data_IF_053312209266
#
_entry.id   IF_053312209266
#
_cell.length_a   1.000
_cell.length_b   1.000
_cell.length_c   1.000
_cell.angle_alpha   90.00
_cell.angle_beta   90.00
_cell.angle_gamma   90.00
#
_symmetry.space_group_name_H-M   'P 1'
#
loop_
_entity.id
_entity.type
_entity.pdbx_description
1 polymer ?
#
# COMPACT_ATOMS: atom_id res chain seq x y z
N UNK A 1 -56.81 -22.71 32.59
CA UNK A 1 -55.66 -22.80 31.94
C UNK A 1 -55.54 -21.68 30.83
N UNK A 2 -54.80 -20.79 31.76
CA UNK A 2 -54.04 -19.44 30.59
C UNK A 2 -52.73 -19.67 29.66
N UNK A 3 -52.63 -19.48 28.55
CA UNK A 3 -52.20 -20.04 27.87
C UNK A 3 -51.05 -19.02 27.25
N UNK A 4 -49.77 -18.71 28.27
CA UNK A 4 -48.83 -17.79 27.45
C UNK A 4 -48.09 -17.95 26.43
N UNK A 5 -48.47 -17.01 25.53
CA UNK A 5 -48.05 -16.89 24.07
C UNK A 5 -46.32 -16.24 23.67
N UNK A 6 -45.25 -16.60 23.81
CA UNK A 6 -44.00 -15.87 23.82
C UNK A 6 -43.83 -15.29 22.40
N UNK A 7 -44.01 -13.64 22.30
CA UNK A 7 -43.91 -13.72 21.02
C UNK A 7 -42.16 -13.47 21.22
N UNK A 8 -41.54 -13.68 20.25
CA UNK A 8 -40.22 -13.53 19.93
C UNK A 8 -39.96 -12.49 19.05
N UNK A 9 -39.35 -11.34 19.29
CA UNK A 9 -38.57 -10.63 18.36
C UNK A 9 -37.65 -10.54 18.09
N UNK A 10 -37.73 -11.06 16.34
CA UNK A 10 -36.43 -11.18 15.76
C UNK A 10 -35.73 -9.95 15.84
N UNK A 11 -34.66 -9.57 16.14
CA UNK A 11 -33.80 -8.06 15.77
C UNK A 11 -33.45 -8.41 14.71
N UNK A 12 -33.32 -8.06 13.54
CA UNK A 12 -32.69 -8.43 12.35
C UNK A 12 -31.77 -7.24 12.66
N UNK A 13 -30.20 -7.51 12.32
CA UNK A 13 -29.06 -7.06 12.10
C UNK A 13 -29.12 -6.59 11.41
N UNK A 14 -29.08 -5.63 10.72
CA UNK A 14 -28.27 -4.62 9.35
C UNK A 14 -27.33 -4.65 9.52
N UNK A 15 -26.56 -5.87 8.94
CA UNK A 15 -25.12 -5.25 8.75
C UNK A 15 -25.00 -4.09 7.70
N UNK A 16 -24.46 -2.88 8.23
CA UNK A 16 -23.85 -1.69 7.27
C UNK A 16 -22.74 -2.13 6.59
N UNK A 17 -23.57 -2.37 5.29
CA UNK A 17 -21.85 -1.84 3.92
C UNK A 17 -21.10 -1.43 4.26
N UNK A 18 -20.03 -1.59 4.06
CA UNK A 18 -18.75 -0.37 3.86
C UNK A 18 -19.19 0.36 3.45
N UNK A 19 -19.63 1.65 4.30
CA UNK A 19 -19.05 2.67 3.12
C UNK A 19 -18.02 3.05 1.61
N UNK A 20 -18.57 2.50 0.40
CA UNK A 20 -17.75 2.41 -0.33
C UNK A 20 -16.78 4.24 -0.66
N UNK A 21 -15.98 4.28 -0.57
CA UNK A 21 -15.19 5.25 -0.55
C UNK A 21 -15.47 6.08 -2.37
N UNK A 22 -16.20 7.36 -1.79
CA UNK A 22 -16.48 8.41 -3.20
C UNK A 22 -15.57 8.49 -3.52
N UNK A 23 -14.87 8.24 -5.07
CA UNK A 23 -13.73 8.10 -5.66
C UNK A 23 -14.49 9.15 -7.23
N UNK A 24 -14.39 10.28 -6.35
CA UNK A 24 -14.41 11.27 -7.77
C UNK A 24 -14.10 11.44 -8.93
N UNK A 25 -14.43 11.62 -10.24
CA UNK A 25 -13.77 11.48 -11.04
C UNK A 25 -12.64 12.63 -10.79
N UNK A 26 -11.27 12.38 -11.17
CA UNK A 26 -10.18 13.44 -11.16
C UNK A 26 -9.18 13.13 -12.50
N UNK A 27 -8.70 13.83 -13.28
CA UNK A 27 -7.75 14.20 -14.27
C UNK A 27 -6.53 14.96 -13.52
N UNK A 28 -5.62 14.35 -13.28
CA UNK A 28 -4.24 14.68 -13.24
C UNK A 28 -3.60 14.95 -14.28
N UNK A 29 -3.16 15.98 -14.79
CA UNK A 29 -1.94 16.17 -15.72
C UNK A 29 -0.38 15.66 -15.51
N UNK A 30 0.14 15.26 -16.08
CA UNK A 30 1.47 15.05 -16.07
C UNK A 30 2.59 16.60 -15.33
N UNK A 31 1.76 17.41 -15.89
CA UNK A 31 2.48 18.41 -14.97
C UNK A 31 2.15 18.81 -13.81
N UNK A 32 1.17 18.55 -13.18
CA UNK A 32 0.68 19.05 -12.45
C UNK A 32 1.16 17.33 -11.32
N UNK A 33 1.43 16.13 -11.52
CA UNK A 33 1.91 14.95 -10.94
C UNK A 33 3.66 15.31 -10.90
N UNK A 34 4.36 15.89 -11.71
CA UNK A 34 5.29 16.08 -11.63
C UNK A 34 5.90 17.65 -10.82
N UNK A 35 4.84 18.57 -10.36
CA UNK A 35 4.80 19.57 -9.19
C UNK A 35 4.50 18.85 -8.25
N UNK A 36 3.88 18.12 -8.16
CA UNK A 36 3.15 17.19 -6.60
C UNK A 36 4.40 16.54 -6.12
N UNK A 37 6.02 16.23 -6.99
CA UNK A 37 6.69 15.81 -6.33
C UNK A 37 8.26 16.28 -7.15
N UNK A 38 7.84 17.56 -6.82
CA UNK A 38 8.75 18.34 -7.26
C UNK A 38 10.08 18.31 -6.34
N UNK A 39 9.98 18.55 -4.99
CA UNK A 39 10.86 18.15 -3.85
C UNK A 39 12.11 16.80 -3.58
N UNK A 40 12.68 16.82 -2.85
CA UNK A 40 13.83 15.70 -2.81
C UNK A 40 13.17 14.17 -2.80
N UNK A 41 12.61 13.93 -1.64
CA UNK A 41 11.56 12.65 -1.36
C UNK A 41 9.86 13.02 -0.81
N UNK A 42 9.57 12.66 -1.77
CA UNK A 42 8.22 13.27 -1.73
C UNK A 42 7.28 12.36 -1.87
N UNK A 43 5.97 11.72 -0.78
CA UNK A 43 4.62 11.21 -1.46
C UNK A 43 3.58 12.36 -1.34
N UNK A 44 2.88 12.44 -2.71
CA UNK A 44 2.01 13.13 -2.92
C UNK A 44 0.40 12.21 -2.89
N UNK A 45 -0.70 12.12 -1.82
CA UNK A 45 -1.60 11.42 -1.90
C UNK A 45 -2.75 12.41 -3.26
N UNK A 46 -2.58 11.09 -3.90
CA UNK A 46 -3.85 11.69 -4.79
C UNK A 46 -5.32 11.42 -4.63
N UNK A 47 -5.37 10.18 -4.26
CA UNK A 47 -6.49 9.72 -3.06
C UNK A 47 -6.34 8.99 -1.86
N UNK A 48 -6.93 9.30 -1.02
CA UNK A 48 -6.68 8.87 0.36
C UNK A 48 -8.27 8.57 0.94
N UNK A 49 -8.29 7.06 0.92
CA UNK A 49 -9.65 6.26 1.37
C UNK A 49 -9.52 5.15 2.07
N UNK A 50 -10.25 4.65 2.98
CA UNK A 50 -10.09 3.51 4.01
C UNK A 50 -9.89 2.33 3.06
N UNK A 51 -10.52 1.78 2.05
CA UNK A 51 -10.30 0.55 1.42
C UNK A 51 -9.05 0.58 0.28
N UNK A 52 -9.02 2.01 -0.17
CA UNK A 52 -7.81 2.22 -1.86
C UNK A 52 -7.11 3.62 -1.48
N UNK A 53 -6.09 3.40 -1.60
CA UNK A 53 -5.02 5.15 -1.65
C UNK A 53 -4.44 5.15 -2.80
N UNK A 54 -4.32 5.62 -3.51
CA UNK A 54 -3.59 6.22 -4.69
C UNK A 54 -2.38 7.40 -4.37
N UNK A 55 -1.29 7.45 -4.69
CA UNK A 55 -0.18 8.39 -4.82
C UNK A 55 1.54 8.79 -5.43
N UNK A 56 1.78 9.89 -5.74
CA UNK A 56 2.78 9.99 -6.63
C UNK A 56 3.85 9.78 -5.50
N UNK A 57 4.94 9.29 -5.84
CA UNK A 57 6.59 8.73 -4.84
C UNK A 57 7.40 9.80 -6.22
N UNK A 58 8.05 10.41 -5.30
CA UNK A 58 10.12 10.28 -5.92
C UNK A 58 10.81 10.04 -4.92
N UNK A 59 11.36 9.23 -4.87
CA UNK A 59 12.67 9.00 -4.37
C UNK A 59 14.03 9.58 -4.74
N UNK A 60 14.98 10.12 -3.91
CA UNK A 60 16.35 10.09 -4.13
C UNK A 60 17.12 9.16 -3.25
N UNK A 61 16.65 8.70 -2.07
CA UNK A 61 17.81 7.44 -1.38
C UNK A 61 16.58 6.23 -1.24
N UNK A 62 17.15 5.35 -1.03
CA UNK A 62 16.99 3.75 -1.06
C UNK A 62 15.29 3.61 0.23
N UNK A 63 14.29 3.10 -0.12
CA UNK A 63 13.09 2.74 0.75
C UNK A 63 14.02 2.29 2.55
N UNK A 64 13.28 2.32 3.36
CA UNK A 64 13.22 1.57 4.67
C UNK A 64 13.32 0.03 4.30
N UNK A 65 13.64 -1.48 5.01
CA UNK A 65 12.96 -2.52 4.95
C UNK A 65 11.70 -2.82 5.83
N UNK A 66 10.46 -2.83 5.04
CA UNK A 66 9.53 -2.32 5.66
C UNK A 66 8.23 -3.77 4.78
N UNK A 67 7.11 -3.94 5.99
CA UNK A 67 6.17 -4.50 5.71
C UNK A 67 4.77 -4.04 6.03
N UNK A 68 3.78 -4.36 4.98
CA UNK A 68 2.14 -3.95 5.48
C UNK A 68 1.63 -5.37 5.96
N UNK A 69 0.69 -5.28 6.62
CA UNK A 69 -0.14 -6.80 6.81
C UNK A 69 -1.74 -5.99 6.59
N UNK A 70 -1.70 -4.93 6.36
CA UNK A 70 -3.56 -4.68 5.82
C UNK A 70 -3.29 -4.22 4.35
N UNK A 71 -2.69 -4.12 3.86
CA UNK A 71 -2.31 -3.56 2.40
C UNK A 71 -1.45 -4.16 1.49
N UNK A 72 -2.27 -4.61 0.22
CA UNK A 72 -1.57 -4.73 -1.30
C UNK A 72 -1.28 -3.68 -1.41
N UNK A 73 0.61 -3.62 -2.39
CA UNK A 73 0.33 -2.40 -2.63
C UNK A 73 1.20 -2.89 -4.42
N UNK A 74 0.67 -1.70 -5.10
CA UNK A 74 0.95 -1.67 -7.01
C UNK A 74 1.92 -0.56 -7.10
N UNK A 75 2.86 -0.97 -7.51
CA UNK A 75 3.87 0.06 -7.81
C UNK A 75 4.73 0.29 -9.62
N UNK A 76 3.37 0.99 -10.22
CA UNK A 76 4.33 1.51 -11.62
C UNK A 76 5.22 2.21 -11.32
N UNK A 77 6.40 1.83 -11.75
CA UNK A 77 7.56 2.50 -12.08
C UNK A 77 7.60 3.36 -13.33
N UNK A 78 7.74 5.05 -12.78
CA UNK A 78 7.80 5.83 -14.13
C UNK A 78 9.07 6.38 -14.39
N UNK A 79 10.02 6.81 -13.92
CA UNK A 79 11.53 6.89 -13.95
C UNK A 79 12.61 6.36 -13.00
N UNK A 80 13.84 5.80 -12.84
CA UNK A 80 14.80 5.19 -12.38
C UNK A 80 14.72 3.50 -12.56
N UNK A 81 15.63 3.39 -12.13
CA UNK A 81 16.31 1.98 -12.10
C UNK A 81 16.07 1.50 -10.39
N UNK A 82 15.32 0.62 -10.04
CA UNK A 82 15.58 -0.14 -8.74
C UNK A 82 15.83 -1.47 -8.46
N UNK A 83 16.52 -1.67 -7.46
CA UNK A 83 16.33 -3.09 -6.95
C UNK A 83 15.82 -3.53 -6.07
N UNK A 84 14.40 -4.05 -6.27
CA UNK A 84 13.79 -4.44 -5.14
C UNK A 84 13.93 -5.59 -4.40
N UNK A 85 14.41 -5.85 -3.30
CA UNK A 85 14.52 -7.29 -2.35
C UNK A 85 13.10 -7.72 -1.73
N UNK A 86 12.86 -8.70 -1.90
CA UNK A 86 11.44 -8.92 -1.36
C UNK A 86 11.36 -10.60 -0.68
N UNK A 87 10.54 -10.41 0.27
CA UNK A 87 10.66 -12.07 0.96
C UNK A 87 9.63 -11.63 2.19
N UNK A 88 9.73 -13.25 2.85
CA UNK A 88 8.70 -13.67 3.75
C UNK A 88 9.48 -13.32 5.16
N UNK A 89 10.79 -13.08 5.32
CA UNK A 89 11.35 -12.65 6.53
C UNK A 89 12.25 -11.23 6.12
N UNK A 90 12.61 -10.70 7.40
CA UNK A 90 13.55 -9.62 7.97
C UNK A 90 14.55 -9.94 9.06
N UNK A 91 15.96 -9.81 9.16
CA UNK A 91 16.13 -9.13 10.53
C UNK A 91 15.78 -8.20 10.86
N UNK A 92 15.97 -8.41 12.36
CA UNK A 92 15.51 -7.64 13.85
C UNK A 92 14.18 -6.85 12.76
N UNK A 93 13.25 -7.52 13.16
CA UNK A 93 11.60 -6.68 12.84
C UNK A 93 11.12 -5.96 14.36
N UNK A 94 10.27 -4.61 13.37
CA UNK A 94 9.83 -4.29 14.43
C UNK A 94 8.43 -3.34 14.14
N UNK A 95 7.97 -3.74 14.87
CA UNK A 95 6.38 -3.54 14.89
C UNK A 95 6.69 -1.51 14.88
N UNK A 96 6.10 -0.97 13.93
CA UNK A 96 6.42 0.80 13.85
C UNK A 96 4.84 1.34 14.53
N UNK A 97 3.82 0.46 13.78
CA UNK A 97 2.40 1.15 14.52
C UNK A 97 1.48 -0.52 14.09
N UNK A 98 0.46 -0.63 14.19
CA UNK A 98 -0.77 -1.93 14.06
C UNK A 98 -0.63 -2.43 12.39
N UNK A 99 0.14 -3.48 12.60
CA UNK A 99 0.00 -4.06 11.17
C UNK A 99 1.58 -3.44 10.44
N UNK A 100 1.97 -2.44 10.55
CA UNK A 100 3.22 -1.85 10.01
C UNK A 100 4.07 -2.32 10.13
N UNK A 101 5.71 -2.62 10.02
CA UNK A 101 6.73 -3.65 10.54
C UNK A 101 8.09 -2.76 9.56
N UNK A 102 9.49 -2.81 10.16
CA UNK A 102 10.14 -2.35 9.69
C UNK A 102 11.59 -3.35 9.98
N UNK A 103 12.30 -3.10 9.49
CA UNK A 103 13.61 -4.25 9.96
C UNK A 103 15.08 -4.09 9.39
N UNK A 104 15.76 -4.48 9.28
CA UNK A 104 16.76 -3.85 8.51
C UNK A 104 17.51 -4.53 7.77
N UNK A 105 17.19 -5.55 7.13
CA UNK A 105 17.55 -6.57 5.83
C UNK A 105 16.37 -7.69 5.72
N UNK A 106 16.05 -7.66 4.16
CA UNK A 106 15.35 -8.88 3.50
C UNK A 106 16.19 -9.97 3.87
N UNK A 107 15.55 -11.16 4.49
CA UNK A 107 16.30 -12.29 4.17
C UNK A 107 15.56 -13.45 3.99
N UNK A 108 16.29 -14.49 3.19
CA UNK A 108 15.84 -15.55 2.53
C UNK A 108 15.09 -15.21 1.29
N UNK A 109 15.10 -14.21 1.10
CA UNK A 109 14.04 -13.70 0.16
C UNK A 109 15.03 -13.47 -1.90
N UNK A 110 14.40 -12.92 -2.69
CA UNK A 110 14.77 -12.58 -3.77
C UNK A 110 14.97 -11.29 -4.24
N UNK A 111 15.83 -11.09 -5.26
CA UNK A 111 15.93 -9.76 -5.75
C UNK A 111 15.38 -9.63 -7.35
N UNK A 112 15.05 -8.59 -7.76
CA UNK A 112 14.74 -7.90 -9.06
C UNK A 112 15.16 -6.70 -9.32
N UNK A 113 15.52 -6.33 -10.77
CA UNK A 113 15.75 -5.02 -11.30
C UNK A 113 14.36 -4.90 -11.77
N UNK A 114 14.31 -3.64 -11.18
CA UNK A 114 12.80 -2.85 -12.09
C UNK A 114 13.15 -1.85 -12.82
N UNK A 115 12.95 -1.21 -13.74
CA UNK A 115 12.98 -0.16 -14.76
C UNK A 115 11.89 0.55 -14.88
N UNK A 116 12.12 1.54 -15.17
CA UNK A 116 10.89 2.45 -15.94
C UNK A 116 10.13 1.83 -16.58
N UNK A 117 8.86 1.78 -16.86
CA UNK A 117 7.92 0.36 -17.32
C UNK A 117 7.37 -0.29 -16.35
N UNK A 118 7.93 -1.08 -15.58
CA UNK A 118 7.61 -1.89 -14.74
C UNK A 118 6.15 -1.74 -13.81
N UNK A 119 5.87 -3.02 -13.83
CA UNK A 119 4.76 -3.00 -12.46
C UNK A 119 4.95 -4.48 -11.76
N UNK A 120 5.16 -3.85 -10.23
CA UNK A 120 5.00 -4.82 -9.34
C UNK A 120 4.05 -5.26 -8.31
N UNK A 121 3.55 -6.27 -7.93
CA UNK A 121 2.65 -6.16 -6.90
C UNK A 121 3.14 -6.77 -5.79
N UNK A 122 3.22 -6.23 -4.68
CA UNK A 122 3.79 -6.88 -3.08
C UNK A 122 2.04 -7.30 -2.03
N UNK A 123 1.65 -8.53 -2.37
CA UNK A 123 0.91 -8.37 -1.21
C UNK A 123 0.95 -8.51 0.04
N UNK A 124 -0.03 -8.25 0.53
CA UNK A 124 -0.05 -7.76 2.24
C UNK A 124 0.91 -8.81 2.78
N UNK A 125 1.84 -8.45 3.74
CA UNK A 125 2.94 -9.24 5.03
C UNK A 125 4.09 -9.58 4.16
N UNK A 126 4.14 -8.95 2.96
CA UNK A 126 5.71 -8.91 1.82
C UNK A 126 6.73 -8.21 2.54
N UNK A 127 7.49 -8.64 3.06
CA UNK A 127 8.93 -7.21 3.35
C UNK A 127 9.46 -7.23 1.98
N UNK A 128 9.68 -6.04 1.86
CA UNK A 128 10.25 -5.73 0.46
C UNK A 128 11.21 -4.11 1.48
N UNK A 129 12.28 -3.93 0.06
CA UNK A 129 12.96 -3.08 0.22
C UNK A 129 13.71 -2.39 -1.01
N UNK A 130 13.38 -1.31 -1.63
CA UNK A 130 13.51 -0.50 -2.74
C UNK A 130 14.84 -0.01 -2.66
N UNK A 131 16.14 -0.75 -3.33
CA UNK A 131 17.29 -0.01 -3.34
C UNK A 131 17.93 0.93 -4.45
N UNK A 132 17.71 2.09 -4.44
CA UNK A 132 17.76 2.94 -5.37
C UNK A 132 19.24 2.30 -6.54
N UNK A 133 18.73 2.73 -8.20
CA UNK A 133 20.01 2.21 -8.70
C UNK A 133 20.71 3.53 -9.48
N UNK A 134 19.95 4.13 -9.65
CA UNK A 134 19.57 5.51 -10.33
C UNK A 134 19.67 7.07 -9.13
N UNK A 135 19.69 7.93 -9.68
CA UNK A 135 20.13 9.41 -8.71
C UNK A 135 18.20 9.38 -8.33
N UNK A 136 17.36 9.19 -8.80
CA UNK A 136 15.89 9.22 -8.65
C UNK A 136 15.49 8.23 -9.05
N UNK A 137 13.91 7.88 -8.18
CA UNK A 137 12.92 6.72 -9.16
C UNK A 137 11.76 7.52 -8.80
N UNK A 138 10.66 7.69 -9.66
CA UNK A 138 9.42 8.19 -9.97
C UNK A 138 8.51 6.74 -10.16
N UNK A 139 7.74 7.29 -8.93
CA UNK A 139 6.71 5.73 -9.44
C UNK A 139 5.49 6.20 -8.52
N UNK A 140 4.33 5.47 -9.30
CA UNK A 140 2.49 5.90 -8.18
C UNK A 140 2.79 4.48 -7.58
N UNK A 141 2.62 4.81 -6.56
CA UNK A 141 1.81 3.72 -5.79
C UNK A 141 0.26 3.77 -5.42
N UNK A 142 -0.25 2.75 -5.67
CA UNK A 142 -1.71 1.65 -5.11
C UNK A 142 -1.45 1.11 -3.48
N UNK A 143 -2.43 1.37 -3.02
CA UNK A 143 -2.67 0.47 -2.03
C UNK A 143 -4.05 0.09 -1.95
N UNK A 144 -4.36 -1.49 -1.93
CA UNK A 144 -5.56 -1.72 -1.79
C UNK A 144 -5.40 -2.40 -0.22
N UNK A 145 -6.56 -2.38 0.39
CA UNK A 145 -7.01 -2.95 2.09
C UNK A 145 -7.28 -4.09 1.60
N UNK A 146 -6.50 -4.69 2.12
CA UNK A 146 -6.58 -6.90 2.12
C UNK A 146 -7.34 -6.75 2.67
N UNK A 147 -8.38 -7.68 1.83
CA UNK A 147 -9.52 -8.26 2.17
C UNK A 147 -9.51 -9.46 3.20
N UNK A 148 -10.78 -9.38 4.48
CA UNK A 148 -10.22 -10.42 5.34
C UNK A 148 -10.60 -12.05 4.19
N UNK A 149 -9.90 -12.92 4.67
CA UNK A 149 -10.13 -14.21 3.51
C UNK A 149 -10.95 -14.60 4.68
#
# INVERSE_FOLDING_TARGET
>A
MIRFGIAIVGAAMMAALPARADVTFKHITAEEAARAVAGKTLTSPIVDGPQFNMSFHKRVESSHVEKHMGWDEELVIQEGDVLLNYGDTASNPRETSPGEFNGDAVTGGKSLMLHAGDVVILPAGTWHHQVLKSPVMRYILFKTKKQPG
#
